data_IF_232563833266
#
_entry.id   IF_232563833266
#
_cell.length_a   1.000
_cell.length_b   1.000
_cell.length_c   1.000
_cell.angle_alpha   90.00
_cell.angle_beta   90.00
_cell.angle_gamma   90.00
#
_symmetry.space_group_name_H-M   'P 1'
#
loop_
_entity.id
_entity.type
_entity.pdbx_description
1 polymer ?
#
# COMPACT_ATOMS: atom_id res chain seq x y z
N UNK A 1 9.97 2.88 16.56
CA UNK A 1 10.44 4.09 15.61
C UNK A 1 10.21 2.95 14.37
N UNK A 2 9.72 3.85 13.72
CA UNK A 2 9.89 3.32 12.70
C UNK A 2 10.99 3.30 11.54
N UNK A 3 11.47 2.50 10.93
CA UNK A 3 12.74 2.61 9.84
C UNK A 3 12.71 3.15 8.76
N UNK A 4 11.82 2.49 7.98
CA UNK A 4 10.80 3.03 6.89
C UNK A 4 10.47 4.31 7.06
N UNK A 5 10.27 5.62 6.23
CA UNK A 5 9.61 6.73 6.48
C UNK A 5 8.33 6.55 5.10
N UNK A 6 7.20 7.01 5.47
CA UNK A 6 5.76 6.52 4.14
C UNK A 6 5.42 8.00 3.59
N UNK A 7 5.92 7.87 1.82
CA UNK A 7 5.12 8.15 1.35
C UNK A 7 3.61 8.53 0.34
N UNK A 8 2.81 8.81 0.59
CA UNK A 8 1.63 8.50 -0.51
C UNK A 8 1.71 9.09 -1.69
N UNK A 9 1.59 8.41 -2.44
CA UNK A 9 1.65 9.20 -4.08
C UNK A 9 0.11 9.82 -4.50
N UNK A 10 -0.20 10.76 -4.93
CA UNK A 10 -1.28 11.93 -5.31
C UNK A 10 -2.52 10.56 -5.72
N UNK A 11 -2.39 9.86 -6.28
CA UNK A 11 -2.78 8.52 -6.71
C UNK A 11 -3.48 7.36 -5.42
N UNK A 12 -2.73 7.22 -4.85
CA UNK A 12 -2.68 6.57 -3.30
C UNK A 12 -3.74 7.48 -2.37
N UNK A 13 -3.45 9.07 -2.59
CA UNK A 13 -4.12 9.37 -2.09
C UNK A 13 -5.90 9.88 -1.96
N UNK A 14 -5.81 9.64 -3.59
CA UNK A 14 -7.13 9.92 -4.08
C UNK A 14 -7.98 8.95 -3.56
N UNK A 15 -7.26 7.65 -3.73
CA UNK A 15 -7.71 6.39 -3.38
C UNK A 15 -8.36 6.15 -2.22
N UNK A 16 -7.65 6.80 -0.82
CA UNK A 16 -7.93 6.66 0.27
C UNK A 16 -9.10 7.55 0.80
N UNK A 17 -9.25 8.73 0.00
CA UNK A 17 -10.69 9.57 -0.06
C UNK A 17 -11.67 9.13 -0.84
N UNK A 18 -11.36 8.06 -1.03
CA UNK A 18 -12.80 7.30 -1.60
C UNK A 18 -13.28 6.16 -1.21
N UNK A 19 -12.59 5.61 -0.03
CA UNK A 19 -12.77 4.85 1.01
C UNK A 19 -13.73 5.34 2.03
N UNK A 20 -14.54 4.96 2.66
CA UNK A 20 -15.01 5.10 4.41
C UNK A 20 -13.80 5.69 5.04
N UNK A 21 -14.70 6.71 5.89
CA UNK A 21 -13.01 7.20 6.55
C UNK A 21 -12.61 6.18 7.33
N UNK A 22 -13.24 5.61 8.11
CA UNK A 22 -12.94 4.31 8.87
C UNK A 22 -12.28 3.35 8.44
N UNK A 23 -12.75 2.94 7.12
CA UNK A 23 -11.33 2.53 6.56
C UNK A 23 -10.27 2.70 6.00
N UNK A 24 -10.39 3.82 5.28
CA UNK A 24 -8.57 4.71 5.11
C UNK A 24 -8.07 4.92 6.62
N UNK A 25 -8.75 5.04 8.01
CA UNK A 25 -7.47 5.32 8.54
C UNK A 25 -7.06 4.08 9.30
N UNK A 26 -7.99 2.96 9.02
CA UNK A 26 -7.25 1.53 9.34
C UNK A 26 -5.84 0.99 7.81
N UNK A 27 -6.62 1.14 6.96
CA UNK A 27 -5.44 1.31 5.66
C UNK A 27 -4.23 1.95 6.41
N UNK A 28 -4.39 3.41 6.48
CA UNK A 28 -2.97 4.13 6.92
C UNK A 28 -2.45 3.58 7.97
N UNK A 29 -2.90 3.56 9.12
CA UNK A 29 -2.01 2.56 10.55
C UNK A 29 -1.68 1.43 10.31
N UNK A 30 -2.41 0.41 9.25
CA UNK A 30 -2.21 -1.08 9.06
C UNK A 30 -0.24 -0.46 7.93
N UNK A 31 -0.40 0.34 7.45
CA UNK A 31 0.73 0.60 6.38
C UNK A 31 2.01 1.02 7.38
N UNK A 32 1.43 1.77 8.37
CA UNK A 32 2.68 2.25 8.93
C UNK A 32 2.58 0.94 10.03
N UNK A 33 2.23 0.33 10.58
CA UNK A 33 2.55 -0.62 11.13
C UNK A 33 3.62 -1.81 10.54
N UNK A 34 3.80 -1.62 9.78
CA UNK A 34 4.54 -2.27 8.71
C UNK A 34 6.51 -2.11 8.70
N UNK A 35 6.08 -0.66 8.46
CA UNK A 35 7.10 -0.06 7.82
C UNK A 35 8.76 -0.31 8.80
N UNK A 36 8.84 -1.14 10.04
CA UNK A 36 10.06 -1.45 10.83
C UNK A 36 10.83 -2.61 9.72
N UNK A 37 9.78 -3.37 9.54
CA UNK A 37 9.62 -4.69 8.60
C UNK A 37 8.76 -5.06 7.57
N UNK A 38 8.71 -4.38 6.62
CA UNK A 38 7.71 -4.34 5.67
C UNK A 38 8.00 -5.49 4.49
N UNK A 39 8.99 -6.01 4.22
CA UNK A 39 8.67 -7.37 3.69
C UNK A 39 8.58 -8.67 4.09
N UNK A 40 8.09 -8.44 5.79
CA UNK A 40 7.16 -9.66 6.24
C UNK A 40 5.69 -9.54 6.17
N UNK A 41 5.99 -8.50 5.56
CA UNK A 41 4.13 -8.84 5.67
C UNK A 41 3.18 -8.25 3.84
N UNK A 42 4.73 -8.63 3.14
CA UNK A 42 4.55 -7.91 1.42
C UNK A 42 4.27 -8.89 0.84
N UNK A 43 3.61 -8.95 -0.49
CA UNK A 43 4.35 -9.95 -1.90
C UNK A 43 4.38 -9.12 -3.13
N UNK A 44 5.48 -9.80 -3.51
CA UNK A 44 6.11 -9.33 -4.43
C UNK A 44 4.92 -9.47 -5.86
N UNK A 45 4.74 -8.33 -6.54
CA UNK A 45 3.82 -8.68 -7.61
C UNK A 45 4.94 -9.11 -9.17
N UNK A 46 3.90 -10.39 -9.76
CA UNK A 46 4.77 -11.25 -10.81
C UNK A 46 5.07 -10.29 -12.05
N UNK A 47 4.41 -9.22 -12.42
CA UNK A 47 4.30 -8.50 -13.44
C UNK A 47 5.09 -7.23 -13.35
N UNK A 48 5.46 -7.35 -12.04
CA UNK A 48 6.44 -5.90 -11.85
C UNK A 48 7.69 -6.06 -12.59
N UNK A 49 7.93 -4.49 -12.82
CA UNK A 49 9.62 -3.96 -13.40
C UNK A 49 10.52 -5.03 -12.44
N UNK A 50 11.44 -5.59 -13.12
CA UNK A 50 12.56 -6.04 -12.27
C UNK A 50 13.32 -5.14 -11.32
N UNK A 51 13.31 -3.56 -12.48
CA UNK A 51 14.10 -2.38 -11.61
C UNK A 51 13.46 -1.89 -10.57
N UNK A 52 12.06 -1.95 -11.21
CA UNK A 52 11.49 -1.28 -10.02
C UNK A 52 10.11 -2.00 -9.49
N UNK A 53 10.55 -3.08 -8.59
CA UNK A 53 9.34 -4.26 -8.19
C UNK A 53 8.23 -3.37 -7.44
N UNK A 54 6.93 -3.85 -7.48
CA UNK A 54 5.77 -3.69 -7.33
C UNK A 54 5.54 -4.33 -5.80
N UNK A 55 5.18 -4.04 -4.71
CA UNK A 55 4.57 -5.02 -3.79
C UNK A 55 3.80 -5.03 -3.22
N UNK A 56 2.59 -6.19 -2.81
CA UNK A 56 1.25 -6.04 -2.67
C UNK A 56 0.85 -5.91 -1.27
N UNK A 57 0.04 -5.27 -0.14
CA UNK A 57 0.12 -5.46 0.95
C UNK A 57 -1.71 -5.38 1.23
N UNK A 58 -1.89 -6.91 1.51
CA UNK A 58 -3.48 -6.21 2.03
C UNK A 58 -3.55 -6.31 3.84
N UNK A 59 -3.98 -4.72 3.80
CA UNK A 59 -4.12 -3.78 4.68
C UNK A 59 -5.16 -5.22 5.50
N UNK A 60 -6.40 -5.42 4.47
CA UNK A 60 -7.78 -5.85 5.18
C UNK A 60 -8.38 -6.89 4.20
N UNK A 61 -9.28 -7.59 4.04
CA UNK A 61 -10.13 -8.61 3.61
C UNK A 61 -10.15 -7.83 2.04
N UNK A 62 -10.79 -6.71 2.01
CA UNK A 62 -11.11 -6.03 0.76
C UNK A 62 -9.87 -4.97 0.25
N UNK A 63 -9.10 -4.95 1.15
CA UNK A 63 -8.17 -3.90 0.68
C UNK A 63 -7.29 -4.00 0.96
N UNK A 64 -6.34 -3.30 -0.55
CA UNK A 64 -4.96 -3.83 -0.97
C UNK A 64 -4.18 -3.02 -1.21
N UNK A 65 -3.45 -2.14 -0.73
CA UNK A 65 -1.98 -1.38 -1.38
C UNK A 65 -0.80 -1.91 -1.70
N UNK A 66 -0.70 -0.78 -2.80
CA UNK A 66 0.54 -1.49 -3.90
C UNK A 66 1.58 -0.32 -3.48
N UNK A 67 2.97 -0.95 -3.38
CA UNK A 67 3.93 -0.42 -2.33
C UNK A 67 5.26 -0.52 -3.34
N UNK A 68 5.86 0.37 -3.40
CA UNK A 68 7.32 0.32 -3.82
C UNK A 68 8.18 0.25 -2.67
N UNK A 69 9.66 0.20 -2.30
CA UNK A 69 10.22 0.17 -1.21
C UNK A 69 11.27 0.44 -1.83
N UNK A 70 11.79 1.55 -1.35
CA UNK A 70 13.17 1.88 -1.65
C UNK A 70 14.70 2.37 -0.45
N UNK A 71 15.35 1.02 -0.47
CA UNK A 71 16.43 0.62 0.64
C UNK A 71 17.37 1.66 0.30
N UNK A 72 17.78 2.26 -0.51
CA UNK A 72 18.81 3.20 -0.05
C UNK A 72 18.68 4.45 0.73
N UNK A 73 16.84 5.13 0.38
CA UNK A 73 16.69 6.04 1.00
C UNK A 73 15.86 5.78 2.22
N UNK A 74 15.33 4.53 2.71
CA UNK A 74 14.67 3.82 3.64
C UNK A 74 13.19 4.82 3.34
N UNK A 75 12.92 4.37 2.51
CA UNK A 75 11.50 4.98 2.17
C UNK A 75 10.43 3.60 1.44
N UNK A 76 9.12 3.65 1.80
CA UNK A 76 7.89 2.96 1.49
C UNK A 76 7.10 4.07 1.11
N UNK A 77 6.90 3.70 -0.56
CA UNK A 77 5.98 4.59 -1.76
C UNK A 77 4.92 3.86 -0.97
N UNK A 78 4.06 4.11 -1.07
CA UNK A 78 2.12 3.49 -1.74
C UNK A 78 2.09 4.43 -2.53
N UNK A 79 1.27 3.45 -3.78
CA UNK A 79 1.16 3.88 -4.82
C UNK A 79 0.14 4.29 -5.76
N UNK A 80 -0.74 3.05 -4.97
CA UNK A 80 -2.20 2.61 -4.95
C UNK A 80 -2.68 2.17 -4.01
N UNK A 81 -3.89 2.28 -3.48
CA UNK A 81 -4.74 1.62 -2.67
C UNK A 81 -5.93 1.01 -3.38
N UNK A 82 -6.22 -0.24 -3.56
CA UNK A 82 -7.27 -0.82 -3.96
C UNK A 82 -8.51 -1.59 -3.32
N UNK A 83 -9.83 -1.33 -3.75
CA UNK A 83 -10.71 -1.60 -2.75
C UNK A 83 -11.50 -2.57 -3.12
N UNK A 84 -11.64 -4.20 -3.15
CA UNK A 84 -11.86 -5.26 -4.17
C UNK A 84 -12.98 -4.98 -4.48
N UNK A 85 -13.98 -4.92 -3.65
CA UNK A 85 -15.82 -4.33 -3.70
C UNK A 85 -15.92 -3.54 -4.50
N UNK A 86 -15.40 -2.59 -5.24
CA UNK A 86 -15.39 -1.24 -5.60
C UNK A 86 -15.20 -1.34 -7.14
N UNK A 87 -13.56 -2.74 -7.44
CA UNK A 87 -13.51 -2.94 -8.88
C UNK A 87 -14.73 -3.88 -9.12
N UNK A 88 -15.23 -4.63 -8.29
CA UNK A 88 -16.80 -5.75 -8.73
C UNK A 88 -17.81 -4.78 -9.11
N UNK A 89 -17.92 -3.46 -8.91
CA UNK A 89 -18.92 -2.93 -9.25
C UNK A 89 -19.45 -2.55 -10.34
N UNK A 90 -17.83 -1.96 -10.91
CA UNK A 90 -18.12 -1.84 -12.23
C UNK A 90 -19.07 -2.99 -13.23
N UNK A 91 -19.47 -3.54 -13.30
CA UNK A 91 -20.13 -5.23 -14.14
C UNK A 91 -21.57 -4.66 -13.75
#
# INVERSE_FOLDING_TARGET
MSVYRIKYTPRARQDLRKLPRDVAQKAIRAIDEISDAPYLYIKKMKASNPKHPVYSFRVMRDVRALLSIHNDVLIIHVLEVEHRKHSYRDF
#
